data_IF_488570417627
#
_entry.id   IF_488570417627
#
_cell.length_a   1.000
_cell.length_b   1.000
_cell.length_c   1.000
_cell.angle_alpha   90.00
_cell.angle_beta   90.00
_cell.angle_gamma   90.00
#
_symmetry.space_group_name_H-M   'P 1'
#
loop_
_entity.id
_entity.type
_entity.pdbx_description
1 polymer ?
#
# COMPACT_ATOMS: atom_id res chain seq x y z
N UNK A 1 -29.45 -59.59 100.23
CA UNK A 1 -29.08 -60.08 98.49
C UNK A 1 -28.84 -58.30 97.94
N UNK A 2 -27.84 -58.26 97.41
CA UNK A 2 -27.88 -57.49 96.28
C UNK A 2 -28.68 -56.32 95.72
N UNK A 3 -27.83 -55.36 96.21
CA UNK A 3 -28.05 -53.76 95.66
C UNK A 3 -28.23 -53.55 94.15
N UNK A 4 -28.99 -52.90 93.38
CA UNK A 4 -28.40 -52.04 92.13
C UNK A 4 -29.04 -50.68 91.87
N UNK A 5 -29.01 -49.68 92.39
CA UNK A 5 -28.42 -48.69 92.20
C UNK A 5 -28.58 -48.56 90.41
N UNK A 6 -29.24 -48.35 89.25
CA UNK A 6 -29.75 -47.68 87.95
C UNK A 6 -29.42 -46.20 88.07
N UNK A 7 -28.13 -45.89 87.92
CA UNK A 7 -27.57 -44.28 87.60
C UNK A 7 -27.73 -43.92 85.79
N UNK A 8 -29.11 -42.66 86.10
CA UNK A 8 -29.04 -42.61 84.63
C UNK A 8 -27.56 -41.73 84.64
N UNK A 9 -27.31 -42.79 83.35
CA UNK A 9 -26.03 -42.46 82.45
C UNK A 9 -26.77 -41.03 81.24
N UNK A 10 -26.11 -40.19 81.60
CA UNK A 10 -26.40 -38.66 80.15
C UNK A 10 -25.38 -39.19 79.18
N UNK A 11 -26.63 -38.90 78.71
CA UNK A 11 -26.26 -39.44 76.86
C UNK A 11 -25.59 -38.17 76.64
N UNK A 12 -24.34 -38.20 75.66
CA UNK A 12 -23.58 -36.98 75.33
C UNK A 12 -24.51 -36.96 74.55
N UNK A 13 -24.92 -35.18 74.25
CA UNK A 13 -25.14 -34.69 72.87
C UNK A 13 -24.40 -34.96 71.61
N UNK A 14 -24.66 -35.88 71.01
CA UNK A 14 -24.12 -35.97 69.39
C UNK A 14 -24.53 -35.07 68.76
N UNK A 15 -23.67 -33.65 68.72
CA UNK A 15 -23.50 -33.02 67.47
C UNK A 15 -23.94 -33.47 66.31
N UNK A 16 -24.55 -32.96 65.66
CA UNK A 16 -24.64 -33.66 64.11
C UNK A 16 -24.16 -32.65 63.78
N UNK A 17 -22.27 -32.87 63.35
CA UNK A 17 -21.81 -31.79 62.39
C UNK A 17 -22.48 -32.29 61.06
N UNK A 18 -23.18 -31.59 60.41
CA UNK A 18 -23.73 -31.69 59.24
C UNK A 18 -22.66 -31.11 58.42
N UNK A 19 -22.65 -32.10 57.23
CA UNK A 19 -21.56 -31.59 56.25
C UNK A 19 -21.74 -30.09 55.64
N UNK A 20 -20.77 -29.65 56.51
CA UNK A 20 -20.82 -27.95 55.14
C UNK A 20 -20.55 -28.39 53.81
N UNK A 21 -21.60 -29.01 52.97
CA UNK A 21 -21.38 -29.12 51.49
C UNK A 21 -20.52 -27.34 51.53
N UNK A 22 -19.71 -27.39 51.48
CA UNK A 22 -18.96 -26.92 50.41
C UNK A 22 -19.24 -26.60 48.98
N UNK A 23 -20.54 -26.00 48.85
CA UNK A 23 -20.84 -25.42 47.41
C UNK A 23 -19.58 -24.94 47.03
N UNK A 24 -18.93 -26.01 46.30
CA UNK A 24 -17.55 -25.16 45.11
C UNK A 24 -18.39 -24.60 44.46
N UNK A 25 -18.86 -23.08 44.57
CA UNK A 25 -18.89 -22.47 43.59
C UNK A 25 -18.17 -22.21 42.68
N UNK A 26 -18.53 -23.08 41.26
CA UNK A 26 -17.87 -23.47 40.49
C UNK A 26 -17.35 -21.78 40.45
N UNK A 27 -15.39 -21.38 40.78
CA UNK A 27 -15.00 -20.48 40.08
C UNK A 27 -15.55 -20.34 38.56
N UNK A 28 -15.86 -19.41 38.08
CA UNK A 28 -16.04 -18.93 36.67
C UNK A 28 -15.05 -19.40 36.21
N UNK A 29 -15.43 -21.08 35.24
CA UNK A 29 -13.93 -21.24 34.41
C UNK A 29 -13.24 -19.96 33.68
N UNK A 30 -11.63 -19.60 34.38
CA UNK A 30 -11.41 -18.21 33.07
C UNK A 30 -11.56 -18.78 32.01
N UNK A 31 -12.03 -17.63 30.96
CA UNK A 31 -12.27 -18.26 29.57
C UNK A 31 -10.80 -18.26 29.41
N UNK A 32 -10.86 -19.45 28.95
CA UNK A 32 -9.06 -20.23 29.26
C UNK A 32 -8.34 -19.52 28.46
N UNK A 33 -7.53 -18.99 29.34
CA UNK A 33 -6.60 -17.81 28.67
C UNK A 33 -5.58 -18.49 28.48
N UNK A 34 -5.45 -19.01 26.92
CA UNK A 34 -4.51 -19.54 26.43
C UNK A 34 -2.79 -18.73 26.96
N UNK A 35 -2.14 -19.12 28.01
CA UNK A 35 -1.33 -18.18 28.22
C UNK A 35 -0.49 -18.90 26.94
N UNK A 36 0.67 -17.45 27.03
CA UNK A 36 1.14 -17.32 25.69
C UNK A 36 1.92 -18.37 25.22
N UNK A 37 2.54 -19.36 26.52
CA UNK A 37 3.25 -20.51 26.60
C UNK A 37 2.43 -21.79 25.63
N UNK A 38 1.12 -22.04 25.91
CA UNK A 38 -0.02 -22.77 25.37
C UNK A 38 -0.10 -22.20 23.88
N UNK A 39 0.06 -21.02 23.25
CA UNK A 39 -0.19 -20.62 22.61
C UNK A 39 1.07 -20.87 21.36
N UNK A 40 2.21 -20.83 21.97
CA UNK A 40 3.42 -21.06 21.58
C UNK A 40 3.25 -22.63 21.63
N UNK A 41 3.23 -23.66 21.95
CA UNK A 41 3.22 -24.89 22.10
C UNK A 41 1.90 -25.35 21.29
N UNK A 42 1.11 -24.92 21.10
CA UNK A 42 -0.56 -25.07 20.66
C UNK A 42 0.28 -24.95 18.27
N UNK A 43 0.97 -23.83 18.37
CA UNK A 43 1.65 -23.36 17.23
C UNK A 43 2.95 -24.74 16.75
N UNK A 44 3.33 -24.93 17.39
CA UNK A 44 4.44 -26.01 17.80
C UNK A 44 4.08 -27.43 17.15
N UNK A 45 2.76 -27.57 17.76
CA UNK A 45 1.96 -28.52 17.55
C UNK A 45 1.41 -29.02 16.09
N UNK A 46 0.53 -27.23 15.44
CA UNK A 46 0.22 -27.15 14.29
C UNK A 46 1.17 -27.50 13.40
N UNK A 47 2.55 -26.94 13.80
CA UNK A 47 3.71 -26.99 12.35
C UNK A 47 3.83 -28.47 12.26
N UNK A 48 4.21 -29.69 13.47
CA UNK A 48 3.98 -30.89 13.56
C UNK A 48 2.98 -31.68 12.57
N UNK A 49 1.53 -31.23 12.77
CA UNK A 49 0.99 -31.45 12.17
C UNK A 49 0.52 -31.31 10.74
N UNK A 50 0.77 -30.38 10.46
CA UNK A 50 0.20 -29.87 9.26
C UNK A 50 1.36 -28.58 8.59
N UNK A 51 3.14 -29.33 8.60
CA UNK A 51 3.85 -28.60 7.91
C UNK A 51 3.79 -27.79 6.56
N UNK A 52 3.00 -28.20 5.65
CA UNK A 52 2.90 -27.52 4.71
C UNK A 52 2.11 -26.15 4.78
N UNK A 53 1.31 -26.36 5.87
CA UNK A 53 1.13 -24.56 6.23
C UNK A 53 1.86 -23.76 6.46
N UNK A 54 2.72 -24.29 6.42
CA UNK A 54 3.99 -22.84 7.38
C UNK A 54 4.89 -22.82 6.29
N UNK A 55 5.53 -21.81 6.30
CA UNK A 55 6.76 -21.16 5.39
C UNK A 55 7.77 -21.33 6.60
N UNK A 56 8.75 -22.40 6.14
CA UNK A 56 10.05 -22.63 6.72
C UNK A 56 11.28 -21.63 6.72
N UNK A 57 11.60 -20.76 7.32
CA UNK A 57 12.56 -19.51 6.96
C UNK A 57 13.52 -19.10 7.81
N UNK A 58 14.09 -20.87 8.29
CA UNK A 58 15.04 -21.19 9.07
C UNK A 58 16.47 -20.85 7.97
N UNK A 59 16.52 -21.35 6.60
CA UNK A 59 17.25 -21.19 6.04
C UNK A 59 17.52 -19.82 4.93
N UNK A 60 16.34 -19.01 5.41
CA UNK A 60 16.38 -17.73 4.75
C UNK A 60 16.61 -16.73 5.65
N UNK A 61 16.44 -16.63 6.99
CA UNK A 61 16.38 -15.71 8.25
C UNK A 61 18.13 -15.39 7.78
N UNK A 62 18.00 -13.97 7.59
CA UNK A 62 18.93 -12.77 7.67
C UNK A 62 19.21 -12.65 8.72
N UNK A 63 18.07 -12.39 10.09
CA UNK A 63 18.34 -11.19 11.28
C UNK A 63 17.52 -12.49 12.10
N UNK A 64 18.26 -12.77 13.57
CA UNK A 64 17.96 -13.76 14.21
C UNK A 64 16.89 -13.14 15.05
N UNK A 65 16.33 -12.03 15.00
CA UNK A 65 14.47 -11.47 15.62
C UNK A 65 13.71 -12.00 14.73
N UNK A 66 14.09 -12.39 13.24
CA UNK A 66 12.96 -12.85 12.40
C UNK A 66 12.04 -14.11 12.96
N UNK A 67 10.98 -14.58 12.48
CA UNK A 67 10.47 -16.05 13.16
C UNK A 67 10.99 -16.92 12.16
N UNK A 68 11.30 -17.73 12.86
CA UNK A 68 11.77 -19.22 11.83
C UNK A 68 10.64 -19.95 11.29
N UNK A 69 9.77 -19.83 11.61
CA UNK A 69 8.42 -20.28 10.58
C UNK A 69 7.41 -19.56 11.20
N UNK A 70 6.44 -19.67 9.84
CA UNK A 70 5.36 -18.15 9.71
C UNK A 70 4.58 -18.95 8.85
N UNK A 71 2.91 -19.08 9.51
CA UNK A 71 1.89 -19.52 8.96
C UNK A 71 1.50 -19.20 7.72
N UNK A 72 1.25 -19.53 6.84
CA UNK A 72 0.65 -19.20 4.94
C UNK A 72 -0.37 -18.64 5.12
N UNK A 73 -1.43 -18.78 5.64
CA UNK A 73 -2.45 -17.88 5.57
C UNK A 73 -2.20 -16.84 6.63
N UNK A 74 -1.88 -17.14 7.59
CA UNK A 74 -1.80 -15.85 8.38
C UNK A 74 -0.51 -15.66 9.21
N UNK A 75 0.29 -14.82 8.49
CA UNK A 75 1.25 -14.27 8.61
C UNK A 75 1.57 -13.31 10.66
N UNK A 76 1.05 -13.48 11.24
CA UNK A 76 0.91 -12.70 12.45
C UNK A 76 1.42 -14.18 13.37
N UNK A 77 1.07 -15.40 12.96
CA UNK A 77 1.52 -16.37 13.49
C UNK A 77 2.47 -16.61 13.41
N UNK A 78 3.47 -17.22 14.25
CA UNK A 78 4.87 -17.56 14.27
C UNK A 78 5.63 -18.23 14.98
N UNK A 79 6.84 -18.63 14.75
CA UNK A 79 7.17 -19.63 15.41
C UNK A 79 8.81 -18.98 15.58
N UNK A 80 9.71 -19.10 16.70
CA UNK A 80 11.10 -18.76 17.01
C UNK A 80 11.72 -19.97 17.60
N UNK A 81 12.92 -20.61 16.72
CA UNK A 81 13.15 -21.86 17.73
C UNK A 81 13.98 -21.25 19.21
N UNK A 82 14.85 -20.46 19.00
CA UNK A 82 15.24 -19.45 19.97
C UNK A 82 14.79 -19.25 21.00
N UNK A 83 13.18 -19.20 20.87
CA UNK A 83 11.99 -18.80 21.96
C UNK A 83 12.14 -19.55 23.56
N UNK A 84 11.88 -18.40 23.86
CA UNK A 84 11.60 -18.78 25.60
C UNK A 84 11.25 -20.13 26.00
N UNK A 85 9.39 -20.16 25.55
CA UNK A 85 8.77 -21.52 25.70
C UNK A 85 8.95 -22.64 24.56
N UNK A 86 10.03 -22.92 23.98
CA UNK A 86 10.21 -23.80 22.84
C UNK A 86 10.17 -24.85 23.45
N UNK A 87 9.52 -25.79 23.10
CA UNK A 87 8.83 -27.57 23.81
C UNK A 87 10.46 -27.97 23.39
N UNK A 88 10.87 -28.98 24.71
CA UNK A 88 11.62 -29.74 23.95
C UNK A 88 11.73 -30.83 22.99
N UNK A 89 11.03 -31.19 22.33
CA UNK A 89 10.92 -32.30 21.47
C UNK A 89 11.02 -31.33 20.17
N UNK A 90 11.40 -30.23 19.70
CA UNK A 90 11.59 -29.05 18.49
C UNK A 90 12.48 -29.95 17.88
N UNK A 91 13.52 -30.59 18.27
CA UNK A 91 14.67 -31.03 17.45
C UNK A 91 13.99 -32.15 16.93
N UNK A 92 13.23 -33.01 16.79
CA UNK A 92 12.56 -34.06 16.63
C UNK A 92 11.89 -33.61 15.55
N UNK A 93 10.96 -32.96 15.81
CA UNK A 93 10.00 -32.28 14.16
C UNK A 93 10.75 -31.30 13.52
N UNK A 94 12.20 -31.02 13.59
CA UNK A 94 12.88 -29.84 12.55
C UNK A 94 13.63 -31.40 11.81
N UNK A 95 14.31 -32.27 12.61
CA UNK A 95 14.65 -33.59 11.62
C UNK A 95 13.75 -34.14 11.24
N UNK A 96 12.20 -34.57 11.42
CA UNK A 96 10.93 -34.94 10.42
C UNK A 96 11.11 -33.81 9.66
N UNK A 97 10.77 -32.95 9.25
CA UNK A 97 10.68 -31.96 8.50
C UNK A 97 12.09 -31.81 7.50
N UNK A 98 13.19 -31.73 7.99
CA UNK A 98 14.47 -31.78 6.95
C UNK A 98 14.55 -33.07 6.65
N UNK A 99 14.28 -34.27 6.74
CA UNK A 99 14.42 -35.39 6.10
C UNK A 99 13.55 -35.14 5.43
N UNK A 100 12.12 -35.13 5.30
CA UNK A 100 10.82 -34.59 4.59
C UNK A 100 11.77 -34.14 3.04
N UNK A 101 12.25 -32.91 3.20
CA UNK A 101 12.77 -32.12 2.43
C UNK A 101 13.78 -32.34 2.11
N UNK A 102 14.61 -33.47 2.58
CA UNK A 102 15.94 -34.10 1.72
C UNK A 102 15.03 -35.94 1.16
N UNK A 103 13.98 -36.09 1.32
CA UNK A 103 13.43 -37.33 0.29
C UNK A 103 12.81 -36.52 -0.56
N UNK A 104 13.07 -35.62 -0.90
CA UNK A 104 12.21 -34.99 -1.78
C UNK A 104 13.45 -33.77 -2.59
N UNK A 105 14.89 -34.75 -3.25
CA UNK A 105 15.53 -34.46 -4.40
C UNK A 105 16.14 -33.05 -3.82
N UNK A 106 16.42 -32.94 -2.83
CA UNK A 106 17.52 -31.53 -3.12
C UNK A 106 18.58 -31.95 -2.22
N UNK A 107 20.00 -32.81 -2.92
CA UNK A 107 21.06 -32.76 -2.05
C UNK A 107 21.87 -31.38 -1.50
N UNK A 108 21.91 -31.42 -0.08
CA UNK A 108 22.90 -30.96 0.20
C UNK A 108 23.64 -29.35 0.68
N UNK A 109 23.02 -28.47 1.44
CA UNK A 109 23.44 -27.15 1.33
C UNK A 109 24.62 -27.73 2.30
N UNK A 110 25.86 -27.74 1.82
CA UNK A 110 26.86 -26.89 2.84
C UNK A 110 26.67 -25.31 2.79
N UNK A 111 27.22 -24.93 3.62
CA UNK A 111 27.31 -23.12 3.63
C UNK A 111 28.24 -22.77 2.54
N UNK A 112 28.07 -22.65 2.02
CA UNK A 112 28.29 -21.15 0.49
C UNK A 112 27.01 -21.14 -0.20
N UNK A 113 26.83 -19.67 -0.27
CA UNK A 113 25.31 -19.15 -1.13
C UNK A 113 25.77 -18.91 -2.63
N UNK A 114 25.02 -19.23 -3.64
CA UNK A 114 24.62 -18.54 -4.72
C UNK A 114 23.40 -17.83 -4.22
N UNK A 115 23.59 -16.48 -4.96
CA UNK A 115 22.59 -15.56 -4.76
C UNK A 115 22.05 -15.91 -5.86
N UNK A 116 20.34 -15.14 -5.77
CA UNK A 116 20.23 -15.51 -7.29
C UNK A 116 19.20 -16.99 -7.89
N UNK A 117 18.27 -16.64 -8.31
CA UNK A 117 17.31 -17.61 -8.70
C UNK A 117 18.22 -18.30 -9.69
N UNK A 118 17.78 -20.05 -10.19
CA UNK A 118 17.92 -20.36 -11.23
C UNK A 118 16.53 -19.49 -12.07
N UNK A 119 17.10 -18.51 -12.69
CA UNK A 119 16.96 -17.90 -13.65
C UNK A 119 16.82 -19.14 -14.94
N UNK A 120 16.28 -19.97 -15.81
CA UNK A 120 17.06 -20.66 -16.61
C UNK A 120 18.22 -19.90 -17.54
N UNK A 121 19.09 -21.19 -17.04
CA UNK A 121 20.52 -20.60 -17.39
C UNK A 121 20.59 -20.09 -18.86
N UNK A 122 19.68 -20.83 -19.73
CA UNK A 122 19.87 -20.50 -20.67
C UNK A 122 18.48 -18.98 -21.08
N UNK A 123 17.25 -18.63 -20.37
CA UNK A 123 16.67 -17.18 -20.85
C UNK A 123 18.02 -15.77 -20.35
N UNK A 124 19.00 -16.55 -19.04
CA UNK A 124 19.40 -15.37 -18.79
C UNK A 124 20.40 -15.29 -20.14
N UNK A 125 21.31 -16.23 -20.62
CA UNK A 125 22.39 -16.08 -21.75
C UNK A 125 21.65 -15.68 -22.98
N UNK A 126 20.41 -15.90 -22.94
CA UNK A 126 19.68 -15.43 -24.16
C UNK A 126 19.52 -14.07 -24.11
N UNK A 127 19.12 -13.45 -23.26
CA UNK A 127 19.33 -12.22 -22.68
C UNK A 127 20.22 -11.52 -23.34
N UNK A 128 21.74 -11.80 -22.71
CA UNK A 128 22.93 -11.53 -22.58
C UNK A 128 23.16 -11.57 -24.63
N UNK A 129 22.61 -12.52 -24.80
CA UNK A 129 22.86 -12.55 -26.59
C UNK A 129 21.73 -11.37 -27.44
N UNK A 130 20.79 -11.27 -26.59
CA UNK A 130 19.84 -10.25 -26.87
C UNK A 130 20.31 -8.77 -27.04
N UNK A 131 21.18 -8.76 -26.00
CA UNK A 131 22.16 -7.19 -25.79
C UNK A 131 22.71 -7.27 -26.65
N UNK A 132 23.40 -7.99 -27.28
CA UNK A 132 24.60 -7.90 -27.93
C UNK A 132 24.13 -7.74 -29.66
N UNK A 133 22.92 -8.67 -29.79
CA UNK A 133 22.46 -8.46 -31.09
C UNK A 133 21.85 -7.31 -31.22
N UNK A 134 21.12 -6.37 -29.92
CA UNK A 134 20.44 -5.38 -30.28
C UNK A 134 20.51 -4.50 -29.09
N UNK A 135 21.91 -3.85 -29.23
CA UNK A 135 22.08 -3.37 -27.91
C UNK A 135 21.42 -1.74 -27.37
N UNK A 136 20.83 -1.02 -28.57
CA UNK A 136 20.00 0.36 -28.24
C UNK A 136 18.73 -0.53 -27.63
N UNK A 137 17.65 -2.06 -27.53
CA UNK A 137 16.59 -2.00 -26.88
C UNK A 137 16.89 -2.25 -25.59
N UNK A 138 18.50 -1.71 -24.88
CA UNK A 138 18.52 -1.95 -23.49
C UNK A 138 19.03 -1.03 -23.03
N UNK A 139 19.00 -0.16 -21.73
CA UNK A 139 19.26 1.07 -21.10
C UNK A 139 20.74 0.37 -20.01
N UNK A 140 21.82 1.44 -20.60
CA UNK A 140 22.71 0.75 -20.16
C UNK A 140 23.20 2.02 -18.85
N UNK A 141 22.98 1.24 -17.54
CA UNK A 141 23.11 2.13 -16.43
C UNK A 141 24.45 1.92 -16.05
N UNK A 142 25.41 1.60 -16.34
CA UNK A 142 26.61 0.85 -15.89
C UNK A 142 27.61 2.66 -15.14
N UNK A 143 27.23 3.54 -15.79
CA UNK A 143 28.34 4.52 -15.25
C UNK A 143 26.88 5.41 -14.44
N UNK A 144 26.36 5.31 -14.18
CA UNK A 144 24.44 6.03 -13.63
C UNK A 144 24.38 5.08 -12.31
N UNK A 145 24.75 4.16 -11.71
CA UNK A 145 24.75 2.71 -11.27
C UNK A 145 25.44 3.96 -9.62
N UNK A 146 24.16 4.33 -8.58
CA UNK A 146 24.61 4.72 -7.39
C UNK A 146 24.91 3.35 -6.20
N UNK A 147 23.78 2.47 -7.02
CA UNK A 147 24.06 1.18 -5.40
C UNK A 147 24.16 0.00 -6.33
N UNK A 148 25.71 -0.87 -6.01
CA UNK A 148 25.96 -2.00 -6.45
C UNK A 148 24.42 -3.01 -6.47
N UNK A 149 23.68 -3.00 -6.14
CA UNK A 149 22.57 -3.93 -5.72
C UNK A 149 21.71 -3.73 -7.35
N UNK A 150 21.85 -2.35 -8.12
CA UNK A 150 21.29 -2.39 -9.04
C UNK A 150 22.07 -3.02 -10.25
N UNK A 151 20.94 -2.64 -11.71
CA UNK A 151 20.99 -4.36 -12.73
C UNK A 151 21.96 -2.96 -13.31
N UNK A 152 22.76 -3.86 -14.01
CA UNK A 152 24.02 -3.02 -15.13
C UNK A 152 23.73 -2.59 -16.37
N UNK A 153 22.30 -3.51 -17.24
CA UNK A 153 21.46 -3.49 -18.14
C UNK A 153 20.07 -3.54 -17.44
N UNK A 154 19.17 -2.89 -18.57
CA UNK A 154 17.63 -3.12 -18.08
C UNK A 154 17.25 -2.89 -19.65
N UNK A 155 15.95 -3.66 -19.97
CA UNK A 155 14.93 -3.59 -20.89
C UNK A 155 14.54 -2.61 -20.66
N UNK A 156 14.18 -1.63 -21.98
CA UNK A 156 13.71 -0.45 -22.44
C UNK A 156 12.28 -0.95 -22.44
N UNK A 157 11.66 -1.90 -23.18
CA UNK A 157 9.98 -2.50 -23.51
C UNK A 157 9.79 -3.54 -22.27
N UNK A 158 10.38 -3.88 -21.54
CA UNK A 158 10.48 -4.97 -20.18
C UNK A 158 11.48 -4.47 -19.04
N UNK A 159 10.68 -3.62 -18.00
CA UNK A 159 11.43 -3.00 -17.10
C UNK A 159 11.70 -4.29 -15.82
N UNK A 160 11.14 -5.28 -16.25
CA UNK A 160 11.84 -6.61 -15.35
C UNK A 160 13.00 -7.27 -15.57
N UNK A 161 13.30 -7.30 -16.67
CA UNK A 161 14.08 -8.08 -17.72
C UNK A 161 15.76 -7.18 -17.21
N UNK A 162 16.54 -7.55 -16.84
CA UNK A 162 17.64 -6.89 -16.09
C UNK A 162 19.17 -7.94 -16.61
N UNK A 163 19.92 -7.37 -16.44
CA UNK A 163 21.05 -7.83 -16.67
C UNK A 163 22.52 -6.98 -15.18
N UNK A 164 23.13 -7.94 -14.98
CA UNK A 164 24.03 -8.01 -13.92
C UNK A 164 25.33 -8.07 -14.24
N UNK A 165 26.75 -7.40 -14.45
CA UNK A 165 27.57 -7.55 -14.07
C UNK A 165 28.48 -9.10 -13.16
N UNK A 166 28.12 -8.59 -12.33
CA UNK A 166 28.60 -9.31 -11.00
C UNK A 166 27.79 -10.75 -11.48
N UNK A 167 26.70 -11.17 -12.22
CA UNK A 167 26.18 -12.76 -12.42
C UNK A 167 27.22 -13.88 -12.74
N UNK A 168 26.95 -14.82 -12.20
CA UNK A 168 27.25 -16.03 -12.32
C UNK A 168 27.42 -16.38 -13.81
N UNK A 169 26.46 -15.98 -14.38
CA UNK A 169 26.18 -16.59 -15.99
C UNK A 169 26.49 -15.45 -16.85
N UNK A 170 27.36 -14.60 -16.24
CA UNK A 170 28.03 -13.43 -17.31
C UNK A 170 28.44 -14.51 -18.47
N UNK A 171 28.20 -14.59 -19.94
CA UNK A 171 29.36 -14.98 -20.67
C UNK A 171 30.54 -14.73 -20.60
N UNK A 172 31.31 -15.73 -21.56
CA UNK A 172 32.91 -15.68 -21.14
C UNK A 172 33.42 -14.20 -22.22
N UNK A 173 32.66 -14.34 -23.11
CA UNK A 173 32.77 -13.27 -24.21
C UNK A 173 32.21 -11.72 -23.63
N UNK A 174 31.86 -11.33 -22.20
CA UNK A 174 31.53 -9.93 -21.96
C UNK A 174 32.35 -8.84 -22.04
N UNK A 175 33.39 -9.09 -21.36
CA UNK A 175 34.82 -8.33 -21.71
C UNK A 175 34.39 -7.57 -23.04
N UNK A 176 34.50 -8.39 -24.26
CA UNK A 176 35.03 -8.12 -25.29
C UNK A 176 33.22 -6.82 -25.61
N UNK A 177 32.13 -7.58 -25.22
CA UNK A 177 31.00 -6.82 -25.63
C UNK A 177 31.08 -5.34 -24.82
N UNK A 178 31.74 -5.38 -23.86
CA UNK A 178 31.35 -4.10 -23.00
C UNK A 178 32.21 -2.94 -23.90
N UNK A 179 33.69 -3.64 -24.19
CA UNK A 179 34.64 -2.80 -25.10
C UNK A 179 33.85 -2.40 -26.47
N UNK A 180 32.59 -3.24 -27.13
CA UNK A 180 32.35 -2.70 -27.91
C UNK A 180 31.24 -1.70 -27.70
N UNK A 181 30.78 -1.72 -27.08
CA UNK A 181 29.44 -0.85 -26.13
C UNK A 181 29.91 0.10 -25.52
N UNK A 182 31.20 0.20 -25.24
CA UNK A 182 31.74 1.79 -25.09
C UNK A 182 32.49 2.58 -26.27
N UNK A 183 33.02 1.64 -26.82
CA UNK A 183 33.56 2.48 -28.06
C UNK A 183 32.32 2.62 -28.97
N UNK A 184 30.92 1.99 -28.91
CA UNK A 184 29.69 2.39 -29.63
C UNK A 184 29.13 4.24 -29.11
N UNK A 185 29.47 4.09 -27.68
CA UNK A 185 28.57 5.10 -26.80
C UNK A 185 29.88 6.10 -27.45
N UNK A 186 31.13 5.89 -27.26
CA UNK A 186 32.04 7.11 -27.47
C UNK A 186 31.97 7.50 -28.87
N UNK A 187 31.64 6.40 -29.86
CA UNK A 187 31.46 7.18 -31.34
C UNK A 187 30.19 7.74 -31.19
N UNK A 188 29.01 7.24 -30.80
CA UNK A 188 27.83 8.20 -30.88
C UNK A 188 27.82 9.98 -29.99
N UNK A 189 29.07 9.90 -28.82
CA UNK A 189 29.46 10.95 -28.47
C UNK A 189 30.61 11.36 -29.13
N UNK A 190 31.23 11.44 -29.99
CA UNK A 190 31.80 11.86 -31.00
C UNK A 190 31.58 12.27 -32.12
N UNK A 191 30.03 11.46 -32.64
CA UNK A 191 29.36 11.86 -33.97
C UNK A 191 28.52 12.94 -33.19
N UNK A 192 27.86 13.16 -31.85
CA UNK A 192 27.04 14.11 -31.61
C UNK A 192 28.45 15.62 -30.99
N UNK A 193 29.60 15.10 -31.04
CA UNK A 193 30.69 16.31 -31.21
C UNK A 193 30.92 16.99 -32.41
N UNK A 194 30.82 15.53 -33.29
CA UNK A 194 31.42 16.07 -35.27
C UNK A 194 29.50 16.96 -35.85
N UNK A 195 28.57 16.13 -35.21
CA UNK A 195 27.19 16.92 -35.79
C UNK A 195 27.26 18.17 -34.98
N UNK A 196 27.46 18.36 -33.89
CA UNK A 196 27.89 20.00 -33.75
C UNK A 196 29.31 20.97 -34.27
N UNK A 197 29.98 20.25 -35.82
CA UNK A 197 30.61 21.01 -36.26
C UNK A 197 29.73 21.05 -37.72
N UNK A 198 28.93 20.03 -38.52
CA UNK A 198 28.85 19.77 -39.65
C UNK A 198 27.11 19.52 -39.69
N UNK A 199 26.32 20.14 -38.89
CA UNK A 199 25.23 20.03 -38.68
C UNK A 199 24.30 21.01 -38.45
N UNK A 200 24.26 21.90 -39.52
CA UNK A 200 23.75 23.78 -38.85
C UNK A 200 24.26 24.99 -38.54
N UNK A 201 24.45 25.45 -39.92
CA UNK A 201 24.96 26.69 -39.70
C UNK A 201 24.34 28.15 -39.00
N UNK A 202 24.38 27.37 -37.14
CA UNK A 202 23.34 28.14 -36.25
C UNK A 202 24.26 28.88 -35.16
N UNK A 203 24.87 30.02 -35.22
CA UNK A 203 25.70 30.44 -34.29
C UNK A 203 25.18 29.92 -32.91
N UNK A 204 26.81 29.64 -31.78
CA UNK A 204 26.31 28.97 -30.90
C UNK A 204 25.43 30.39 -29.84
N UNK A 205 25.34 31.44 -30.36
CA UNK A 205 24.34 32.42 -30.09
C UNK A 205 23.45 32.25 -30.39
N UNK A 206 22.44 32.17 -31.51
CA UNK A 206 21.93 32.26 -31.91
C UNK A 206 20.51 30.51 -31.38
N UNK A 207 21.03 29.98 -31.03
CA UNK A 207 20.64 28.66 -30.44
C UNK A 207 20.64 29.37 -28.52
N UNK A 208 21.41 29.59 -27.88
CA UNK A 208 20.79 30.50 -27.27
C UNK A 208 19.98 31.95 -26.80
N UNK A 209 19.68 32.29 -27.59
CA UNK A 209 18.71 33.19 -27.49
C UNK A 209 17.50 32.86 -28.39
N UNK A 210 17.21 31.46 -28.59
CA UNK A 210 16.31 30.86 -29.27
C UNK A 210 15.36 30.35 -27.69
N UNK A 211 16.61 29.64 -27.03
CA UNK A 211 15.93 28.98 -25.72
C UNK A 211 15.78 30.07 -24.55
N UNK A 212 16.50 31.39 -24.76
CA UNK A 212 15.77 32.91 -24.11
C UNK A 212 14.74 32.75 -24.56
N UNK A 213 14.15 33.10 -25.95
CA UNK A 213 13.18 33.78 -25.83
C UNK A 213 12.30 32.82 -25.62
N UNK A 214 12.15 31.66 -25.99
CA UNK A 214 11.42 30.65 -25.75
C UNK A 214 10.92 30.63 -24.19
N UNK A 215 11.89 31.10 -22.96
CA UNK A 215 11.66 31.10 -21.69
C UNK A 215 11.10 32.70 -21.44
N UNK A 216 11.22 33.46 -22.14
CA UNK A 216 10.40 34.75 -22.42
C UNK A 216 9.47 34.92 -22.82
N UNK A 217 9.02 34.17 -23.77
CA UNK A 217 7.58 33.74 -23.88
C UNK A 217 6.16 33.42 -23.19
N UNK A 218 7.37 32.69 -22.19
CA UNK A 218 6.52 31.84 -21.02
C UNK A 218 5.98 33.12 -19.85
N UNK A 219 7.02 34.14 -19.61
CA UNK A 219 6.94 35.18 -18.78
C UNK A 219 6.28 36.62 -19.29
N UNK A 220 6.06 36.63 -20.55
CA UNK A 220 5.04 37.12 -21.15
C UNK A 220 3.58 36.67 -21.47
N UNK A 221 3.09 35.46 -21.65
CA UNK A 221 2.43 34.32 -21.39
C UNK A 221 1.94 34.91 -19.42
N UNK A 222 2.50 34.88 -18.50
CA UNK A 222 2.15 35.13 -17.13
C UNK A 222 1.53 36.83 -17.06
N UNK A 223 2.82 37.74 -18.04
CA UNK A 223 1.94 39.27 -17.77
C UNK A 223 1.21 39.51 -18.41
N UNK A 224 0.76 38.47 -19.86
CA UNK A 224 -0.82 38.86 -20.75
C UNK A 224 -1.93 38.48 -19.77
N UNK A 225 -1.65 37.35 -19.28
CA UNK A 225 -3.12 36.20 -18.72
C UNK A 225 -2.87 35.87 -17.51
N UNK A 226 -2.54 36.18 -16.44
CA UNK A 226 -1.87 35.63 -15.30
C UNK A 226 -3.42 34.65 -14.52
N UNK A 227 -4.50 34.76 -14.91
CA UNK A 227 -5.54 34.11 -14.62
C UNK A 227 -5.27 32.69 -15.03
N UNK A 228 -4.19 32.21 -16.10
CA UNK A 228 -4.05 31.34 -16.38
C UNK A 228 -2.73 30.11 -16.01
N UNK A 229 -2.47 31.24 -15.10
CA UNK A 229 -1.36 30.72 -13.79
C UNK A 229 -1.50 30.51 -12.62
N UNK A 230 -0.98 29.42 -11.76
CA UNK A 230 -1.39 29.26 -10.42
C UNK A 230 -0.39 30.52 -9.57
N UNK A 231 -0.08 31.20 -9.10
CA UNK A 231 0.48 31.85 -8.56
C UNK A 231 0.90 30.65 -7.23
N UNK A 232 1.80 30.28 -6.91
CA UNK A 232 2.41 29.21 -5.55
C UNK A 232 3.07 29.84 -4.41
N UNK A 233 3.67 31.33 -5.27
CA UNK A 233 4.64 32.03 -4.57
C UNK A 233 4.13 31.77 -2.65
N UNK A 234 3.29 31.92 -2.61
CA UNK A 234 2.96 32.49 -0.77
C UNK A 234 2.65 31.00 -0.74
N UNK A 235 2.41 30.01 -1.29
CA UNK A 235 1.88 28.44 -1.04
C UNK A 235 3.08 27.38 -1.09
N UNK A 236 3.84 27.60 -1.69
CA UNK A 236 5.24 26.54 -1.97
C UNK A 236 5.83 26.55 -0.62
N UNK A 237 5.74 25.40 0.24
CA UNK A 237 6.87 24.79 1.19
C UNK A 237 8.47 23.92 0.94
N UNK A 238 8.53 23.87 -0.21
CA UNK A 238 9.79 23.25 -0.64
C UNK A 238 10.20 24.77 -2.18
N UNK A 239 11.83 24.60 -1.42
CA UNK A 239 12.27 26.12 -2.15
C UNK A 239 12.21 25.78 -4.09
N UNK A 240 12.66 24.82 -4.14
CA UNK A 240 12.40 23.93 -5.55
C UNK A 240 11.17 24.02 -6.17
N UNK A 241 10.05 24.02 -5.87
CA UNK A 241 9.16 24.18 -6.18
C UNK A 241 8.47 25.41 -7.01
N UNK A 242 7.58 25.38 -8.04
CA UNK A 242 7.80 26.32 -8.97
C UNK A 242 7.29 27.46 -8.51
N UNK A 243 7.03 28.44 -8.82
CA UNK A 243 6.90 29.92 -8.51
C UNK A 243 5.47 30.17 -8.87
N UNK A 244 5.02 29.58 -10.53
CA UNK A 244 4.02 30.14 -11.28
C UNK A 244 3.92 28.35 -12.01
N UNK A 245 2.96 28.02 -11.96
CA UNK A 245 2.35 27.00 -13.06
C UNK A 245 1.33 26.99 -13.92
N UNK A 246 1.53 26.79 -15.40
CA UNK A 246 0.16 26.88 -16.19
C UNK A 246 -1.06 26.12 -15.47
N UNK A 247 -2.49 26.45 -15.76
CA UNK A 247 -3.69 25.91 -14.99
C UNK A 247 -4.07 24.92 -16.21
N UNK A 248 -3.55 24.54 -17.33
CA UNK A 248 -4.40 23.87 -18.05
C UNK A 248 -3.27 22.62 -18.00
N UNK A 249 -1.94 22.72 -18.60
CA UNK A 249 -1.02 21.23 -18.99
C UNK A 249 -0.07 21.28 -17.85
N UNK A 250 -0.42 21.88 -17.14
CA UNK A 250 0.71 21.54 -15.38
C UNK A 250 2.35 21.26 -15.93
N UNK A 251 2.57 21.67 -17.17
CA UNK A 251 3.59 21.10 -17.67
C UNK A 251 4.93 22.32 -17.38
N UNK A 252 4.05 23.57 -18.14
CA UNK A 252 4.96 24.80 -18.16
C UNK A 252 4.79 25.52 -16.60
N UNK A 253 6.14 25.28 -16.57
CA UNK A 253 6.40 26.02 -14.57
C UNK A 253 7.50 27.22 -15.07
N UNK A 254 7.53 28.43 -14.14
CA UNK A 254 8.45 29.04 -14.32
C UNK A 254 8.52 29.70 -12.31
N UNK A 255 10.05 29.74 -12.48
CA UNK A 255 10.62 30.03 -11.24
C UNK A 255 11.79 30.96 -10.75
N UNK A 256 11.05 31.86 -9.78
CA UNK A 256 11.80 33.21 -9.84
C UNK A 256 13.43 33.13 -9.27
N UNK A 257 13.59 32.23 -9.42
CA UNK A 257 15.38 31.46 -9.12
C UNK A 257 15.75 31.49 -10.46
N UNK A 258 15.57 31.36 -11.42
CA UNK A 258 16.01 31.22 -12.87
C UNK A 258 17.18 32.30 -12.95
N UNK A 259 18.25 32.31 -13.37
CA UNK A 259 18.77 33.44 -13.76
C UNK A 259 18.31 34.02 -14.68
N UNK A 260 17.64 34.20 -15.47
CA UNK A 260 17.20 34.82 -16.77
C UNK A 260 15.70 35.63 -16.25
N UNK A 261 15.40 36.54 -15.64
CA UNK A 261 14.21 37.19 -15.49
C UNK A 261 14.06 38.32 -16.11
N UNK A 262 12.91 38.30 -16.63
CA UNK A 262 12.36 39.66 -17.50
C UNK A 262 12.86 40.83 -16.75
N UNK A 263 13.05 42.04 -17.37
CA UNK A 263 13.38 43.31 -16.56
C UNK A 263 12.10 43.65 -15.94
N UNK A 264 11.21 43.91 -16.22
CA UNK A 264 9.43 44.06 -15.72
C UNK A 264 9.41 43.44 -14.37
N UNK A 265 9.86 42.26 -14.21
CA UNK A 265 9.85 41.24 -13.10
C UNK A 265 8.69 42.02 -11.90
N UNK A 266 9.82 42.64 -11.33
CA UNK A 266 9.42 43.16 -10.00
C UNK A 266 8.08 44.45 -10.13
N UNK A 267 7.94 44.82 -11.49
CA UNK A 267 6.84 45.69 -11.24
C UNK A 267 5.88 44.55 -11.42
N UNK A 268 5.62 43.22 -12.39
CA UNK A 268 4.63 42.52 -12.48
C UNK A 268 4.09 41.56 -11.12
N UNK A 269 5.23 41.29 -10.54
CA UNK A 269 4.97 40.93 -8.89
C UNK A 269 4.00 41.55 -7.99
N UNK A 270 4.49 42.79 -7.96
CA UNK A 270 3.46 43.91 -7.75
C UNK A 270 2.53 44.06 -7.93
N UNK A 271 2.32 44.28 -9.19
CA UNK A 271 0.94 43.89 -10.00
C UNK A 271 0.01 42.60 -9.46
N UNK A 272 0.71 41.43 -9.44
CA UNK A 272 0.04 40.14 -9.05
C UNK A 272 -0.15 40.52 -7.17
N UNK A 273 0.30 40.95 -6.78
CA UNK A 273 0.13 41.24 -5.52
C UNK A 273 -0.93 41.67 -5.26
N UNK A 274 -0.73 42.89 -5.78
CA UNK A 274 -2.08 44.46 -5.24
C UNK A 274 -3.01 43.57 -5.85
N UNK A 275 -3.49 42.60 -7.02
CA UNK A 275 -4.56 42.14 -7.35
C UNK A 275 -5.00 41.30 -6.53
N UNK A 276 -4.04 40.19 -5.86
CA UNK A 276 -4.31 39.23 -4.80
C UNK A 276 -4.85 40.11 -3.59
N UNK A 277 -4.42 41.25 -3.31
CA UNK A 277 -4.92 41.97 -1.89
C UNK A 277 -6.35 42.30 -2.18
N UNK A 278 -6.42 42.74 -3.76
CA UNK A 278 -7.97 43.49 -3.78
C UNK A 278 -8.83 41.90 -3.81
N UNK A 279 -8.55 41.46 -4.29
CA UNK A 279 -9.76 39.99 -4.01
C UNK A 279 -9.96 39.91 -2.79
N UNK A 280 -8.45 39.60 -1.80
CA UNK A 280 -9.21 39.07 -0.44
C UNK A 280 -9.63 39.95 0.12
N UNK A 281 -9.83 41.53 -0.21
CA UNK A 281 -10.43 42.76 0.73
C UNK A 281 -12.00 42.68 -0.04
N UNK A 282 -12.12 42.36 -0.94
CA UNK A 282 -13.59 42.43 -1.73
C UNK A 282 -14.17 41.25 -0.54
N UNK A 283 -13.55 40.20 -0.09
CA UNK A 283 -14.03 39.35 0.33
C UNK A 283 -14.47 39.45 1.48
N UNK A 284 -13.75 40.28 2.44
CA UNK A 284 -13.54 40.72 4.03
C UNK A 284 -14.95 41.57 3.76
N UNK A 285 -15.02 42.71 2.80
CA UNK A 285 -16.10 43.66 2.96
C UNK A 285 -17.32 42.95 2.86
N UNK A 286 -17.65 41.66 2.46
CA UNK A 286 -18.97 41.06 2.08
C UNK A 286 -19.51 40.41 3.20
N UNK A 287 -18.19 39.72 4.30
CA UNK A 287 -18.37 39.50 5.66
C UNK A 287 -18.69 40.35 6.50
N UNK A 288 -18.32 41.36 6.22
CA UNK A 288 -18.11 43.03 7.20
C UNK A 288 -19.88 43.00 6.86
N UNK A 289 -20.27 43.52 5.61
CA UNK A 289 -21.89 43.60 5.57
C UNK A 289 -22.86 42.49 5.98
N UNK A 290 -21.78 41.54 5.85
CA UNK A 290 -22.91 40.58 6.27
C UNK A 290 -23.41 40.89 8.10
N UNK A 291 -22.20 40.92 9.00
CA UNK A 291 -22.68 41.27 9.96
C UNK A 291 -23.20 42.64 10.17
N UNK A 292 -23.42 43.40 9.80
CA UNK A 292 -23.78 44.86 9.86
C UNK A 292 -25.01 45.20 9.44
N UNK A 293 -26.23 44.30 9.92
CA UNK A 293 -27.44 44.22 9.75
C UNK A 293 -27.93 44.18 11.18
N UNK A 294 -28.90 45.58 11.35
CA UNK A 294 -29.55 45.92 12.36
C UNK A 294 -30.77 44.88 12.36
N UNK A 295 -30.92 43.36 13.35
CA UNK A 295 -32.15 43.18 13.24
C UNK A 295 -33.32 43.90 13.51
N UNK A 296 -33.99 44.26 12.74
CA UNK A 296 -35.37 44.68 13.02
C UNK A 296 -36.23 44.68 11.81
N UNK A 297 -37.27 43.88 12.17
CA UNK A 297 -38.42 44.12 11.16
C UNK A 297 -38.83 44.59 10.25
N UNK A 298 -38.88 43.74 9.30
CA UNK A 298 -39.55 44.36 7.80
C UNK A 298 -39.01 43.33 6.55
N UNK A 299 -40.24 42.25 6.74
CA UNK A 299 -40.47 41.40 5.88
C UNK A 299 -41.41 41.70 4.79
N UNK A 300 -41.61 42.88 4.07
CA UNK A 300 -42.40 43.21 2.85
C UNK A 300 -41.56 44.00 1.34
N UNK A 301 -41.79 43.19 0.73
CA UNK A 301 -41.40 43.93 -0.55
C UNK A 301 -40.41 44.35 -0.83
N UNK A 302 -39.93 43.04 -2.01
CA UNK A 302 -38.95 43.73 -3.37
C UNK A 302 -39.06 42.47 -4.15
N UNK A 303 -39.17 42.93 -5.57
CA UNK A 303 -39.87 42.45 -6.34
C UNK A 303 -38.50 41.58 -7.04
N UNK A 304 -38.36 40.37 -7.23
CA UNK A 304 -37.98 39.17 -7.95
C UNK A 304 -37.90 39.53 -9.46
N UNK A 305 -37.30 40.47 -10.14
CA UNK A 305 -36.95 40.86 -11.19
C UNK A 305 -35.51 41.49 -11.64
N UNK A 306 -34.16 39.97 -11.68
CA UNK A 306 -33.21 39.77 -12.11
C UNK A 306 -32.03 38.59 -12.34
N UNK A 307 -33.06 37.14 -12.01
CA UNK A 307 -31.79 36.11 -11.02
C UNK A 307 -32.45 35.05 -11.80
N UNK A 308 -33.39 35.27 -13.32
CA UNK A 308 -34.42 34.24 -13.91
C UNK A 308 -33.92 33.28 -15.16
N UNK A 309 -32.53 33.73 -14.98
CA UNK A 309 -31.52 33.54 -16.86
C UNK A 309 -30.67 32.71 -16.48
N UNK A 310 -29.69 32.38 -15.61
CA UNK A 310 -28.78 31.35 -15.45
C UNK A 310 -28.64 30.56 -13.71
N UNK A 311 -29.14 29.90 -14.00
CA UNK A 311 -29.05 28.54 -12.55
C UNK A 311 -30.36 27.24 -12.80
N UNK A 312 -29.91 27.09 -13.93
CA UNK A 312 -30.30 25.28 -14.57
C UNK A 312 -29.18 24.42 -13.14
N UNK A 313 -29.86 24.07 -12.27
CA UNK A 313 -29.60 22.86 -11.63
C UNK A 313 -27.77 22.23 -11.48
N UNK A 314 -27.17 23.69 -11.64
CA UNK A 314 -25.70 22.68 -10.86
C UNK A 314 -25.23 22.12 -9.65
N UNK A 315 -25.81 21.19 -9.17
CA UNK A 315 -25.62 20.15 -8.07
C UNK A 315 -24.04 20.44 -7.85
N UNK A 316 -23.47 20.78 -6.41
CA UNK A 316 -22.30 21.26 -5.61
C UNK A 316 -21.65 20.18 -6.08
N UNK A 317 -20.49 20.16 -6.88
CA UNK A 317 -19.52 19.08 -7.61
C UNK A 317 -19.27 18.51 -6.25
N UNK A 318 -19.08 18.81 -4.60
CA UNK A 318 -19.40 18.05 -3.90
C UNK A 318 -20.22 17.43 -3.36
N UNK A 319 -21.48 17.86 -3.38
CA UNK A 319 -22.81 17.19 -2.77
C UNK A 319 -22.81 16.26 -3.94
N UNK A 320 -22.24 15.92 -5.18
CA UNK A 320 -22.95 15.43 -6.39
C UNK A 320 -21.92 14.37 -6.09
N UNK A 321 -20.84 14.45 -5.51
CA UNK A 321 -19.59 13.44 -5.04
C UNK A 321 -19.92 12.49 -3.74
N UNK A 322 -20.65 13.08 -3.09
CA UNK A 322 -20.73 12.41 -1.76
C UNK A 322 -22.42 11.47 -1.93
N UNK A 323 -23.50 12.15 -2.74
CA UNK A 323 -24.44 11.44 -3.17
C UNK A 323 -23.87 10.39 -3.91
N UNK A 324 -23.00 10.12 -4.76
CA UNK A 324 -22.31 9.25 -5.63
C UNK A 324 -21.78 8.09 -4.61
N UNK A 325 -20.83 8.54 -3.75
CA UNK A 325 -20.21 7.53 -2.60
C UNK A 325 -21.32 7.32 -1.87
N UNK A 326 -22.22 7.94 -1.47
CA UNK A 326 -23.59 7.02 -0.68
C UNK A 326 -24.05 6.21 -1.52
N UNK A 327 -25.06 6.63 -2.88
CA UNK A 327 -25.57 5.48 -3.64
C UNK A 327 -24.27 3.96 -3.78
N UNK A 328 -22.81 4.26 -3.71
CA UNK A 328 -22.78 2.63 -3.45
C UNK A 328 -22.52 1.75 -2.52
N UNK A 329 -22.44 3.02 -1.16
CA UNK A 329 -22.75 2.28 0.19
C UNK A 329 -24.00 2.10 0.01
N UNK A 330 -25.45 2.42 -0.39
CA UNK A 330 -26.71 1.71 -0.56
C UNK A 330 -26.87 0.81 -1.44
N UNK A 331 -25.78 0.63 -2.68
CA UNK A 331 -25.77 -0.56 -3.33
C UNK A 331 -25.22 -1.89 -2.66
N UNK A 332 -24.37 -1.27 -1.45
CA UNK A 332 -23.84 -2.93 -0.89
C UNK A 332 -24.95 -3.38 0.30
N UNK A 333 -25.88 -2.20 1.35
CA UNK A 333 -26.50 -2.82 1.73
C UNK A 333 -27.73 -3.51 1.14
N UNK A 334 -28.15 -2.90 -0.32
CA UNK A 334 -29.39 -3.41 -0.88
C UNK A 334 -29.01 -4.72 -1.35
N UNK A 335 -27.70 -4.78 -2.01
CA UNK A 335 -27.09 -6.01 -3.20
C UNK A 335 -26.12 -7.31 -2.89
N UNK A 336 -25.26 -6.97 -1.15
CA UNK A 336 -24.54 -7.37 -0.75
C UNK A 336 -23.66 -8.70 -1.84
N UNK A 337 -24.41 -9.49 -2.45
CA UNK A 337 -23.82 -10.61 -3.34
C UNK A 337 -23.51 -10.00 -4.57
N UNK A 338 -23.35 -8.74 -4.43
CA UNK A 338 -23.10 -8.28 -5.89
C UNK A 338 -21.28 -7.58 -5.46
N UNK A 339 -20.88 -7.71 -3.88
CA UNK A 339 -19.95 -7.29 -3.55
C UNK A 339 -18.93 -8.62 -2.92
N UNK A 340 -17.61 -8.40 -3.13
CA UNK A 340 -16.61 -9.05 -2.45
C UNK A 340 -16.50 -8.37 -1.36
N UNK A 341 -16.91 -8.77 -0.19
CA UNK A 341 -16.43 -8.54 1.46
C UNK A 341 -14.83 -9.42 1.43
N UNK A 342 -13.80 -8.04 1.40
CA UNK A 342 -12.38 -8.08 1.65
C UNK A 342 -12.16 -8.20 3.49
N UNK A 343 -13.01 -7.89 4.22
CA UNK A 343 -12.77 -7.31 5.75
C UNK A 343 -11.97 -8.15 6.53
N UNK A 344 -12.01 -9.29 6.44
CA UNK A 344 -11.60 -9.98 7.14
C UNK A 344 -9.92 -10.84 5.97
N UNK A 345 -9.76 -10.71 4.76
CA UNK A 345 -8.90 -11.03 3.74
C UNK A 345 -7.76 -9.74 3.30
N UNK A 346 -8.16 -8.56 3.64
CA UNK A 346 -7.74 -8.15 3.28
C UNK A 346 -5.89 -7.62 4.24
N UNK A 347 -4.57 -7.46 2.96
CA UNK A 347 -3.22 -7.55 3.49
C UNK A 347 -3.15 -6.70 4.27
N UNK A 348 -3.21 -5.52 4.30
CA UNK A 348 -3.22 -4.11 5.00
C UNK A 348 -4.30 -3.36 4.91
N UNK A 349 -4.47 -2.33 5.79
CA UNK A 349 -5.38 -1.23 6.10
C UNK A 349 -5.60 -0.31 4.52
N UNK A 350 -4.37 -0.51 3.65
CA UNK A 350 -5.04 0.69 2.27
C UNK A 350 -5.47 0.13 1.26
N UNK A 351 -5.66 -1.48 1.55
CA UNK A 351 -6.83 -1.97 0.86
C UNK A 351 -7.93 -1.85 1.14
N UNK A 352 -9.12 -2.25 -0.07
CA UNK A 352 -10.32 -1.85 -0.18
C UNK A 352 -10.96 -2.95 0.94
N UNK A 353 -12.15 -2.45 1.57
CA UNK A 353 -12.92 -3.74 2.53
C UNK A 353 -14.03 -3.78 1.99
N UNK A 354 -14.76 -3.13 0.75
CA UNK A 354 -15.74 -4.06 0.05
C UNK A 354 -15.12 -3.81 -1.50
N UNK A 355 -15.22 -4.81 -2.40
CA UNK A 355 -15.21 -4.25 -3.71
C UNK A 355 -16.20 -4.57 -4.77
N UNK A 356 -16.81 -4.16 -5.89
CA UNK A 356 -18.02 -4.74 -6.72
C UNK A 356 -17.54 -5.89 -7.46
N UNK A 357 -18.37 -6.70 -7.78
CA UNK A 357 -17.51 -7.98 -8.29
C UNK A 357 -17.38 -7.50 -9.91
N UNK A 358 -18.25 -6.66 -10.69
CA UNK A 358 -18.15 -6.60 -11.83
C UNK A 358 -17.84 -5.15 -12.58
N UNK A 359 -17.18 -4.44 -11.55
CA UNK A 359 -16.16 -3.03 -11.70
C UNK A 359 -15.56 -3.71 -10.60
N UNK A 360 -14.75 -3.84 -11.09
CA UNK A 360 -13.33 -4.09 -9.92
C UNK A 360 -12.87 -2.62 -9.80
N UNK A 361 -13.78 -1.29 -10.14
CA UNK A 361 -12.74 -0.01 -10.05
C UNK A 361 -13.42 0.63 -8.76
N UNK A 362 -14.94 0.13 -8.97
CA UNK A 362 -15.71 0.77 -7.41
C UNK A 362 -14.96 -0.16 -5.98
N UNK A 363 -15.07 0.79 -5.70
CA UNK A 363 -14.49 0.32 -3.97
C UNK A 363 -14.93 1.28 -2.94
N UNK A 364 -15.01 0.28 -1.80
CA UNK A 364 -15.28 1.22 -1.00
C UNK A 364 -14.61 0.95 0.81
N UNK A 365 -14.31 1.64 1.74
CA UNK A 365 -13.69 1.69 2.74
C UNK A 365 -14.23 2.24 3.91
N UNK A 366 -14.22 1.16 4.94
CA UNK A 366 -15.04 1.92 6.29
C UNK A 366 -13.90 2.35 6.48
N UNK A 367 -12.69 2.88 6.40
CA UNK A 367 -11.99 4.17 7.27
C UNK A 367 -12.83 5.50 6.32
N UNK A 368 -12.67 5.73 5.32
CA UNK A 368 -13.42 6.68 4.79
C UNK A 368 -14.30 7.48 5.54
N UNK A 369 -14.04 8.93 5.15
CA UNK A 369 -14.93 9.98 5.76
C UNK A 369 -16.18 9.92 5.41
N UNK A 370 -16.54 9.39 4.23
CA UNK A 370 -17.64 9.10 3.40
C UNK A 370 -18.41 8.07 3.69
N UNK A 371 -17.97 6.95 4.99
CA UNK A 371 -18.47 5.63 5.33
C UNK A 371 -19.83 6.67 5.79
N UNK A 372 -21.17 5.95 5.59
CA UNK A 372 -22.16 6.14 6.48
C UNK A 372 -22.34 5.64 7.93
N UNK A 373 -22.92 5.85 8.47
CA UNK A 373 -23.29 5.72 10.63
C UNK A 373 -23.57 4.72 10.17
N UNK A 374 -24.52 3.94 9.87
CA UNK A 374 -25.72 3.12 9.53
C UNK A 374 -24.65 1.63 9.31
N UNK A 375 -23.98 1.92 8.47
CA UNK A 375 -22.52 0.75 7.98
C UNK A 375 -22.79 -0.36 9.57
N UNK A 376 -22.25 0.10 10.36
CA UNK A 376 -22.04 -1.07 11.90
C UNK A 376 -23.31 -1.06 12.29
N UNK A 377 -24.71 -1.21 11.83
CA UNK A 377 -25.76 -2.17 11.80
C UNK A 377 -25.88 -2.93 10.81
N UNK A 378 -25.05 -3.01 9.62
CA UNK A 378 -25.31 -3.61 8.28
C UNK A 378 -23.84 -4.94 9.03
N UNK A 379 -22.72 -4.28 8.84
CA UNK A 379 -21.97 -5.13 9.08
C UNK A 379 -21.85 -6.28 10.12
N UNK A 380 -22.73 -6.75 10.99
CA UNK A 380 -22.95 -8.40 11.41
C UNK A 380 -23.87 -8.98 10.65
N UNK A 381 -24.76 -8.10 10.08
CA UNK A 381 -25.84 -8.95 8.90
C UNK A 381 -24.75 -9.64 7.79
N UNK A 382 -23.90 -9.05 7.56
CA UNK A 382 -23.03 -9.29 6.28
C UNK A 382 -22.26 -10.71 6.59
N UNK A 383 -21.75 -10.12 8.09
CA UNK A 383 -20.79 -11.44 8.79
C UNK A 383 -22.01 -12.31 8.48
N UNK A 384 -22.79 -12.68 8.56
CA UNK A 384 -23.94 -13.89 9.38
C UNK A 384 -24.31 -14.42 7.70
N UNK A 385 -23.87 -13.83 6.64
CA UNK A 385 -24.46 -14.21 5.10
C UNK A 385 -23.35 -14.91 5.11
N UNK A 386 -21.81 -14.18 5.11
CA UNK A 386 -20.92 -15.07 4.95
C UNK A 386 -20.38 -16.26 5.39
N UNK A 387 -20.82 -16.33 6.60
CA UNK A 387 -20.55 -17.70 7.50
C UNK A 387 -21.88 -18.80 7.30
N UNK A 388 -22.97 -18.44 6.30
CA UNK A 388 -24.06 -18.93 5.99
C UNK A 388 -23.46 -19.82 4.32
N UNK A 389 -23.05 -18.84 3.56
CA UNK A 389 -22.28 -19.17 2.75
C UNK A 389 -20.59 -20.09 2.73
N UNK A 390 -20.19 -19.80 4.08
CA UNK A 390 -19.32 -20.96 3.83
C UNK A 390 -19.85 -22.32 4.52
N UNK A 391 -20.63 -22.08 5.34
CA UNK A 391 -21.35 -23.09 5.66
C UNK A 391 -22.45 -24.01 4.53
N UNK A 392 -22.79 -23.29 3.47
CA UNK A 392 -23.37 -24.15 2.57
C UNK A 392 -22.39 -24.84 1.60
N UNK A 393 -21.07 -23.84 1.42
CA UNK A 393 -20.00 -24.66 0.67
C UNK A 393 -19.45 -26.72 1.25
N UNK A 394 -19.24 -26.07 2.75
CA UNK A 394 -18.65 -27.04 3.76
C UNK A 394 -19.97 -28.50 2.95
N UNK A 395 -21.23 -28.12 3.80
CA UNK A 395 -22.61 -29.40 2.82
C UNK A 395 -22.45 -29.93 1.84
N UNK A 396 -22.15 -29.02 0.85
CA UNK A 396 -22.08 -29.21 -0.34
C UNK A 396 -20.60 -30.18 -1.16
N UNK A 397 -19.63 -30.21 -0.02
CA UNK A 397 -18.76 -30.74 -0.22
C UNK A 397 -18.78 -32.27 0.09
N UNK A 398 -19.54 -32.68 1.18
CA UNK A 398 -20.20 -33.78 1.73
C UNK A 398 -20.40 -34.55 0.93
N UNK A 399 -21.61 -34.34 0.15
CA UNK A 399 -22.30 -34.85 -0.67
C UNK A 399 -21.70 -35.16 -2.06
N UNK A 400 -20.55 -35.18 -2.59
CA UNK A 400 -19.73 -35.41 -3.31
C UNK A 400 -18.76 -36.74 -3.54
N UNK A 401 -18.75 -37.40 -2.36
CA UNK A 401 -17.81 -38.67 -2.08
C UNK A 401 -18.43 -39.83 -1.87
N UNK A 402 -19.75 -40.05 -1.91
CA UNK A 402 -20.46 -40.83 -2.09
C UNK A 402 -21.08 -41.82 -2.71
N UNK A 403 -20.44 -42.28 -4.01
CA UNK A 403 -21.31 -43.11 -5.32
C UNK A 403 -20.21 -43.49 -5.98
N UNK A 404 -19.12 -44.53 -5.73
CA UNK A 404 -18.76 -45.43 -6.64
C UNK A 404 -18.54 -46.72 -6.23
N UNK A 405 -19.06 -47.81 -5.85
CA UNK A 405 -19.13 -49.20 -4.86
C UNK A 405 -20.10 -50.01 -4.87
N UNK A 406 -20.59 -50.39 -6.35
CA UNK A 406 -21.16 -51.58 -5.91
C UNK A 406 -20.99 -51.75 -7.80
#
# INVERSE_FOLDING_TARGET
MLRHLAARRLLPQTALVVPIRRTVVARPVAPCSWSKRDEILSNWEALRANPEEWYDNRSRKNNPRAPDFVRRDNRSVAIWIDGRDTPEWYEDVLEQLDSRQMGQGRGERTSNRPRSDRRDSSAEYNNWLSLRESPEEWFDNRSRKTNPRAPDFRRKDDRSVALWLDSYNAPEWIEELLQELDARQSQRAAGYSQQSQQGGEMAPQQYMEDKRAAEMAKWDSLRSNPELWFDNRRSKTNPKAPDFKRKDDRSVALWLSSYQLPEYIDELLAELDARFEQRMSGQQQRQQDYQAYPEQQAYADYPQQQQQQYHQGEVDPREARQAEDLAKWESLRDHPEEWFDNRYSKPNPKWPDFRRRDDRSVVLWLSSRSAPEWINELLPKLDLLVQQREAARQSRGYSAGVEVGN
#
